data_IF_386746001496
#
_entry.id   IF_386746001496
#
_cell.length_a   1.000
_cell.length_b   1.000
_cell.length_c   1.000
_cell.angle_alpha   90.00
_cell.angle_beta   90.00
_cell.angle_gamma   90.00
#
_symmetry.space_group_name_H-M   'P 1'
#
loop_
_entity.id
_entity.type
_entity.pdbx_description
1 polymer ?
#
# COMPACT_ATOMS: atom_id res chain seq x y z
N UNK A 1 28.23 -40.80 30.74
CA UNK A 1 28.31 -40.69 29.97
C UNK A 1 26.66 -40.81 28.83
N UNK A 2 25.67 -40.92 29.48
CA UNK A 2 24.40 -40.76 28.42
C UNK A 2 23.75 -39.79 28.88
N UNK A 3 24.16 -39.05 29.87
CA UNK A 3 23.52 -37.63 30.03
C UNK A 3 24.10 -36.27 29.28
N UNK A 4 25.24 -36.17 28.83
CA UNK A 4 25.95 -35.50 27.43
C UNK A 4 25.51 -36.17 26.62
N UNK A 5 25.19 -37.09 26.25
CA UNK A 5 24.79 -37.11 24.69
C UNK A 5 23.58 -36.88 24.18
N UNK A 6 22.55 -36.71 25.68
CA UNK A 6 21.30 -36.73 25.44
C UNK A 6 21.32 -34.77 25.37
N UNK A 7 21.89 -34.28 26.13
CA UNK A 7 22.59 -32.59 26.07
C UNK A 7 22.49 -32.32 24.59
N UNK A 8 23.11 -32.93 24.39
CA UNK A 8 24.22 -32.71 22.71
C UNK A 8 23.22 -32.46 21.41
N UNK A 9 22.34 -33.83 22.25
CA UNK A 9 21.31 -34.22 20.85
C UNK A 9 20.04 -33.11 20.68
N UNK A 10 19.87 -32.20 22.16
CA UNK A 10 18.78 -31.19 22.23
C UNK A 10 19.38 -29.76 21.69
N UNK A 11 20.57 -29.55 21.94
CA UNK A 11 21.17 -28.54 21.75
C UNK A 11 21.35 -28.37 20.09
N UNK A 12 22.20 -29.41 19.48
CA UNK A 12 21.89 -29.51 17.88
C UNK A 12 20.68 -29.43 16.94
N UNK A 13 19.35 -30.07 17.95
CA UNK A 13 18.31 -29.92 17.30
C UNK A 13 17.36 -28.38 17.70
N UNK A 14 17.84 -27.55 18.74
CA UNK A 14 17.53 -26.47 18.87
C UNK A 14 18.25 -25.53 17.86
N UNK A 15 19.32 -25.59 17.75
CA UNK A 15 20.28 -24.73 16.70
C UNK A 15 19.53 -24.56 15.16
N UNK A 16 19.52 -26.53 14.96
CA UNK A 16 18.64 -26.48 13.47
C UNK A 16 17.59 -25.92 13.37
N UNK A 17 16.52 -25.81 14.74
CA UNK A 17 15.26 -25.41 14.63
C UNK A 17 15.32 -24.09 14.25
N UNK A 18 16.12 -23.38 14.97
CA UNK A 18 16.85 -21.74 14.99
C UNK A 18 16.75 -21.63 13.33
N UNK A 19 18.42 -22.53 12.89
CA UNK A 19 18.27 -21.69 11.88
C UNK A 19 17.45 -22.10 10.57
N UNK A 20 16.65 -23.21 10.65
CA UNK A 20 15.45 -23.73 9.42
C UNK A 20 14.39 -22.84 9.89
N UNK A 21 14.00 -22.21 11.08
CA UNK A 21 12.73 -21.68 11.31
C UNK A 21 12.77 -19.91 11.36
N UNK A 22 14.23 -19.69 11.37
CA UNK A 22 14.92 -18.12 11.34
C UNK A 22 14.65 -17.98 9.44
N UNK A 23 14.91 -19.00 8.36
CA UNK A 23 14.93 -19.05 7.15
C UNK A 23 13.84 -19.01 6.68
N UNK A 24 12.82 -19.59 7.14
CA UNK A 24 11.25 -19.92 6.49
C UNK A 24 10.47 -18.13 6.69
N UNK A 25 10.80 -17.34 7.31
CA UNK A 25 10.70 -15.69 7.30
C UNK A 25 11.07 -15.18 6.13
N UNK A 26 12.17 -15.44 5.32
CA UNK A 26 12.23 -15.34 4.11
C UNK A 26 10.83 -15.88 3.23
N UNK A 27 9.55 -15.50 3.88
CA UNK A 27 9.02 -15.92 3.00
C UNK A 27 8.98 -15.11 1.49
N UNK A 28 9.42 -15.64 0.36
CA UNK A 28 9.14 -15.02 -1.06
C UNK A 28 7.80 -14.24 -1.00
N UNK A 29 8.38 -12.84 -0.63
CA UNK A 29 7.22 -11.44 -0.79
C UNK A 29 6.75 -11.25 -2.44
N UNK A 30 5.51 -11.74 -2.38
CA UNK A 30 5.18 -11.03 -3.57
C UNK A 30 5.97 -10.24 -4.27
N UNK A 31 6.33 -10.07 -5.54
CA UNK A 31 6.74 -9.76 -6.40
C UNK A 31 5.84 -8.30 -6.57
N UNK A 32 5.82 -6.92 -6.42
CA UNK A 32 5.30 -5.29 -6.36
C UNK A 32 4.68 -5.93 -7.75
N UNK A 33 3.68 -5.08 -8.16
CA UNK A 33 3.03 -5.01 -9.58
C UNK A 33 4.02 -4.17 -9.76
N UNK A 34 4.88 -2.70 -9.12
CA UNK A 34 5.27 -1.62 -9.49
C UNK A 34 6.82 -2.19 -9.29
N UNK A 35 7.42 -3.16 -9.21
CA UNK A 35 8.54 -2.98 -8.64
C UNK A 35 9.34 -2.79 -8.18
N UNK A 36 8.65 -1.99 -7.35
CA UNK A 36 9.29 -0.96 -5.90
C UNK A 36 9.10 -1.84 -5.02
N UNK A 37 10.64 -1.71 -3.97
CA UNK A 37 10.66 -1.89 -2.56
C UNK A 37 11.33 -2.86 -2.55
N UNK A 38 11.99 -3.32 -3.26
CA UNK A 38 12.95 -4.67 -3.06
C UNK A 38 13.91 -5.29 -2.26
N UNK A 39 14.01 -4.19 -1.30
CA UNK A 39 14.28 -4.68 0.42
C UNK A 39 13.48 -4.80 0.92
N UNK A 40 13.20 -5.27 2.89
CA UNK A 40 12.48 -5.40 3.55
C UNK A 40 12.19 -4.09 3.77
N UNK A 41 12.90 -3.41 4.29
CA UNK A 41 12.49 -2.00 4.60
C UNK A 41 12.14 -0.90 3.34
N UNK A 42 12.33 -1.22 2.03
CA UNK A 42 11.78 -0.51 1.04
C UNK A 42 10.09 -1.11 0.86
N UNK A 43 9.71 -2.17 1.37
CA UNK A 43 8.33 -2.76 0.75
C UNK A 43 7.75 -1.97 1.98
N UNK A 44 8.20 -1.77 3.51
CA UNK A 44 7.47 -1.26 4.44
C UNK A 44 7.20 0.04 4.32
N UNK A 45 8.21 1.01 3.60
CA UNK A 45 7.79 2.03 3.13
C UNK A 45 6.58 2.39 2.02
N UNK A 46 7.00 1.28 0.74
CA UNK A 46 6.03 0.99 0.31
C UNK A 46 4.46 1.12 0.25
N UNK A 47 4.47 0.08 1.72
CA UNK A 47 3.28 -0.32 2.15
C UNK A 47 2.50 0.79 3.09
N UNK A 48 3.29 1.45 3.28
CA UNK A 48 2.88 2.91 4.14
C UNK A 48 2.53 3.91 3.06
N UNK A 49 3.26 4.15 2.07
CA UNK A 49 2.27 4.48 1.03
C UNK A 49 1.48 4.53 0.15
N UNK A 50 1.21 3.19 -0.17
CA UNK A 50 0.08 2.54 -0.45
C UNK A 50 -1.07 3.02 0.26
N UNK A 51 -1.10 2.60 1.83
CA UNK A 51 -1.86 2.76 2.69
C UNK A 51 -2.36 4.65 2.32
N UNK A 52 -1.58 5.43 2.41
CA UNK A 52 -1.41 6.83 2.25
C UNK A 52 -2.61 7.22 0.65
N UNK A 53 -2.04 6.67 -0.63
CA UNK A 53 -2.96 6.50 -1.42
C UNK A 53 -4.40 6.03 -1.29
N UNK A 54 -4.79 4.65 -0.55
CA UNK A 54 -6.23 4.73 -0.32
C UNK A 54 -6.53 5.83 0.48
N UNK A 55 -6.39 5.77 1.05
CA UNK A 55 -6.78 7.34 2.07
C UNK A 55 -7.10 8.51 1.79
N UNK A 56 -6.25 9.32 0.80
CA UNK A 56 -6.44 10.49 -0.14
C UNK A 56 -7.24 9.87 -1.12
N UNK A 57 -7.52 8.92 -1.60
CA UNK A 57 -8.72 8.68 -2.59
C UNK A 57 -9.75 8.71 -2.10
N UNK A 58 -9.97 7.94 -0.81
CA UNK A 58 -11.11 8.26 -0.13
C UNK A 58 -11.89 9.36 0.16
N UNK A 59 -10.42 10.14 0.97
CA UNK A 59 -10.97 11.24 1.12
C UNK A 59 -11.35 12.35 0.03
N UNK A 60 -10.64 12.27 -1.14
CA UNK A 60 -11.47 12.70 -2.57
C UNK A 60 -12.90 12.61 -2.80
N UNK A 61 -12.67 11.18 -2.76
CA UNK A 61 -14.16 10.62 -3.20
C UNK A 61 -15.30 11.52 -2.21
N UNK A 62 -14.46 11.11 -0.64
CA UNK A 62 -15.90 12.29 0.04
C UNK A 62 -15.86 13.45 -0.50
N UNK A 63 -15.59 14.12 -0.69
CA UNK A 63 -15.06 15.68 -0.82
C UNK A 63 -15.75 16.27 -2.35
N UNK A 64 -15.34 15.12 -3.08
CA UNK A 64 -16.31 15.41 -4.61
C UNK A 64 -17.84 15.14 -3.98
N UNK A 65 -18.48 14.18 -2.89
CA UNK A 65 -19.89 14.50 -2.43
C UNK A 65 -19.97 15.17 -1.94
N UNK A 66 -19.09 16.02 -1.44
CA UNK A 66 -19.70 17.24 -0.27
C UNK A 66 -19.98 18.44 -1.67
N UNK A 67 -19.29 18.49 -2.37
CA UNK A 67 -18.99 19.60 -3.30
C UNK A 67 -19.86 19.24 -4.73
N UNK A 68 -20.71 17.82 -4.11
CA UNK A 68 -21.72 17.66 -5.89
C UNK A 68 -23.00 18.51 -6.02
N UNK A 69 -23.39 19.29 -6.53
CA UNK A 69 -24.83 19.56 -6.25
C UNK A 69 -25.70 18.25 -6.23
N UNK A 70 -26.52 18.01 -5.42
CA UNK A 70 -27.09 17.12 -5.66
C UNK A 70 -28.65 16.86 -6.14
N UNK A 71 -29.21 18.26 -6.35
CA UNK A 71 -30.25 19.02 -6.89
C UNK A 71 -30.26 18.52 -8.25
N UNK A 72 -29.07 18.77 -9.02
CA UNK A 72 -28.58 18.93 -10.67
C UNK A 72 -27.78 17.82 -10.99
N UNK A 73 -27.30 16.92 -10.16
CA UNK A 73 -26.46 15.34 -10.82
C UNK A 73 -24.96 16.47 -11.00
N UNK A 74 -24.98 17.34 -10.68
CA UNK A 74 -23.59 18.07 -11.47
C UNK A 74 -22.63 18.39 -10.22
N UNK A 75 -21.07 17.48 -10.55
CA UNK A 75 -20.19 16.97 -9.74
C UNK A 75 -19.21 18.86 -10.10
N UNK A 76 -18.11 18.53 -9.44
CA UNK A 76 -16.79 19.17 -9.33
C UNK A 76 -16.54 19.14 -10.90
N UNK A 77 -16.18 20.55 -12.09
CA UNK A 77 -15.46 20.63 -12.89
C UNK A 77 -14.40 20.10 -13.07
N UNK A 78 -13.21 20.30 -11.57
CA UNK A 78 -11.85 19.88 -11.74
C UNK A 78 -11.74 19.40 -10.35
N UNK A 79 -10.59 18.39 -10.07
CA UNK A 79 -10.42 17.78 -8.78
C UNK A 79 -9.73 19.08 -8.12
N UNK A 80 -8.97 20.13 -8.46
CA UNK A 80 -8.59 21.11 -7.90
C UNK A 80 -9.68 22.09 -7.62
N UNK A 81 -10.81 22.25 -7.90
CA UNK A 81 -12.22 22.86 -7.48
C UNK A 81 -11.76 22.22 -5.69
N UNK A 82 -11.91 21.41 -5.22
CA UNK A 82 -11.75 20.60 -4.07
C UNK A 82 -10.89 21.66 -2.57
N UNK A 83 -10.16 22.10 -3.17
CA UNK A 83 -9.13 22.91 -2.33
C UNK A 83 -8.55 22.53 -1.67
N UNK A 84 -8.14 21.00 -1.76
CA UNK A 84 -7.09 20.30 -0.58
C UNK A 84 -6.36 20.41 -0.26
N UNK A 85 -5.47 20.73 -1.28
CA UNK A 85 -3.93 21.07 -1.09
C UNK A 85 -3.46 20.11 -2.52
N UNK A 86 -2.36 20.49 -3.38
CA UNK A 86 -1.52 19.88 -4.52
C UNK A 86 -1.35 18.30 -4.13
N UNK A 87 -0.70 18.39 -2.80
CA UNK A 87 0.05 17.41 -2.62
C UNK A 87 -1.75 16.11 -2.58
N UNK A 88 -2.86 16.04 -2.14
CA UNK A 88 -3.69 15.55 -2.11
C UNK A 88 -4.09 14.90 -3.72
N UNK A 89 -3.55 15.36 -4.70
CA UNK A 89 -4.42 15.34 -6.21
C UNK A 89 -3.10 13.85 -6.64
N UNK A 90 -2.06 13.66 -5.97
CA UNK A 90 -0.76 13.16 -6.72
C UNK A 90 -0.28 11.33 -5.47
N UNK A 91 -0.63 10.74 -6.34
CA UNK A 91 -0.62 9.23 -6.10
C UNK A 91 1.47 9.44 -5.00
N UNK A 92 1.40 9.24 -3.75
CA UNK A 92 2.49 8.84 -3.37
C UNK A 92 3.42 8.03 -3.69
N UNK A 93 3.51 6.95 -4.16
CA UNK A 93 4.32 5.85 -4.40
C UNK A 93 4.84 6.12 -5.94
N UNK A 94 4.18 6.83 -6.72
CA UNK A 94 4.62 6.98 -8.71
C UNK A 94 4.41 8.30 -8.76
N UNK A 95 4.10 9.03 -7.94
CA UNK A 95 4.13 10.59 -7.99
C UNK A 95 2.92 11.09 -9.17
N UNK A 96 1.93 10.14 -10.14
CA UNK A 96 1.13 10.86 -11.08
C UNK A 96 0.09 11.32 -10.35
N UNK A 97 -0.29 12.08 -10.98
CA UNK A 97 -1.58 13.22 -11.21
C UNK A 97 -3.06 11.39 -11.09
N UNK A 98 -3.68 11.72 -9.92
CA UNK A 98 -4.84 11.15 -9.99
C UNK A 98 -5.85 11.66 -10.65
N UNK A 99 -6.53 10.59 -11.63
CA UNK A 99 -7.66 10.82 -12.45
C UNK A 99 -9.05 11.04 -12.10
N UNK A 100 -9.40 11.80 -12.71
CA UNK A 100 -10.73 12.92 -12.12
C UNK A 100 -12.03 12.58 -13.28
N UNK A 101 -12.81 11.81 -13.08
CA UNK A 101 -14.03 12.00 -14.05
C UNK A 101 -15.52 12.95 -13.84
N UNK A 102 -15.46 14.06 -14.78
CA UNK A 102 -16.29 14.95 -14.17
C UNK A 102 -17.83 15.19 -14.24
N UNK A 103 -18.05 14.38 -15.12
CA UNK A 103 -19.30 14.11 -15.72
C UNK A 103 -20.03 12.58 -14.95
N UNK A 104 -18.97 11.82 -13.70
CA UNK A 104 -19.18 10.69 -12.72
C UNK A 104 -19.02 11.01 -11.56
N UNK A 105 -17.74 11.74 -11.39
CA UNK A 105 -17.22 12.35 -9.76
C UNK A 105 -16.20 11.12 -9.34
N UNK A 106 -16.22 10.06 -10.19
CA UNK A 106 -15.11 9.12 -10.23
C UNK A 106 -13.55 9.79 -10.09
N UNK A 107 -13.26 9.27 -8.89
CA UNK A 107 -11.31 9.72 -8.76
C UNK A 107 -10.71 8.53 -8.75
N UNK A 108 -9.45 8.14 -9.81
CA UNK A 108 -8.77 6.95 -9.92
C UNK A 108 -7.49 7.24 -9.44
N UNK A 109 -6.90 6.30 -8.93
CA UNK A 109 -5.48 6.28 -9.01
C UNK A 109 -4.49 5.62 -10.42
N UNK A 110 -3.89 5.56 -11.43
CA UNK A 110 -3.36 5.77 -12.76
C UNK A 110 -2.22 4.79 -12.22
N UNK A 111 -1.85 4.16 -10.83
CA UNK A 111 -0.24 3.62 -10.63
C UNK A 111 -1.05 2.02 -10.70
N UNK A 112 0.40 1.40 -11.40
CA UNK A 112 0.52 -0.09 -11.28
C UNK A 112 -0.12 -0.59 -10.29
N UNK A 113 -1.10 -1.61 -10.19
CA UNK A 113 -1.25 -2.09 -8.55
C UNK A 113 -1.99 -1.56 -7.45
N UNK A 114 -2.44 -0.03 -8.28
CA UNK A 114 -3.95 0.19 -7.59
C UNK A 114 -4.86 0.54 -8.23
N UNK A 115 -4.83 -0.08 -9.10
CA UNK A 115 -6.49 -0.42 -10.03
C UNK A 115 -7.87 -0.36 -9.27
N UNK A 116 -7.48 -1.29 -7.46
CA UNK A 116 -8.68 -1.32 -7.13
C UNK A 116 -8.63 -0.13 -5.60
N UNK A 117 -8.35 0.49 -5.77
CA UNK A 117 -7.97 1.79 -4.68
C UNK A 117 -9.03 2.30 -4.59
#
# INVERSE_FOLDING_TARGET
>A
MIGTMIALVIVMGATAFYFTGGLGLMQESSERPDGKGETIIGRSMYAAKDSNCRTQLHQLRLSVGIHTDHVNDIFPARIEDLNMGASYYICPVGEENYGYNPSTGVVSCPHKGHEDY
#
